data_IF_701972552445
#
_entry.id   IF_701972552445
#
_cell.length_a   1.000
_cell.length_b   1.000
_cell.length_c   1.000
_cell.angle_alpha   90.00
_cell.angle_beta   90.00
_cell.angle_gamma   90.00
#
_symmetry.space_group_name_H-M   'P 1'
#
loop_
_entity.id
_entity.type
_entity.pdbx_description
1 polymer ?
#
# COMPACT_ATOMS: atom_id res chain seq x y z
N UNK A 1 -12.22 5.01 19.05
CA UNK A 1 -11.14 4.12 19.61
C UNK A 1 -11.64 2.53 19.93
N UNK A 2 -11.31 1.72 20.32
CA UNK A 2 -12.13 0.34 20.42
C UNK A 2 -11.76 0.10 21.54
N UNK A 3 -12.67 -0.74 22.52
CA UNK A 3 -12.70 -0.91 23.96
C UNK A 3 -13.07 -2.64 23.85
N UNK A 4 -13.15 -3.46 25.20
CA UNK A 4 -13.55 -4.57 25.02
C UNK A 4 -15.24 -4.82 24.35
N UNK A 5 -16.31 -4.04 24.69
CA UNK A 5 -17.00 -4.02 24.41
C UNK A 5 -17.34 -3.31 23.24
N UNK A 6 -17.03 -2.84 22.07
CA UNK A 6 -16.85 -2.54 20.44
C UNK A 6 -16.28 -1.08 20.51
N UNK A 7 -16.64 -0.39 19.08
CA UNK A 7 -15.78 0.68 19.03
C UNK A 7 -16.73 2.21 19.68
N UNK A 8 -15.79 2.79 20.19
CA UNK A 8 -15.82 4.23 20.98
C UNK A 8 -16.48 5.47 20.51
N UNK A 9 -16.40 5.80 19.10
CA UNK A 9 -16.74 6.51 17.91
C UNK A 9 -18.32 6.62 17.98
N UNK A 10 -18.89 8.01 17.93
CA UNK A 10 -20.50 7.93 18.11
C UNK A 10 -21.25 7.44 16.93
N UNK A 11 -20.22 8.09 15.76
CA UNK A 11 -20.57 7.94 14.17
C UNK A 11 -20.24 6.33 13.93
N UNK A 12 -19.65 5.37 14.79
CA UNK A 12 -19.03 3.99 14.65
C UNK A 12 -18.39 4.35 13.21
N UNK A 13 -18.62 2.52 12.54
CA UNK A 13 -17.66 3.24 11.43
C UNK A 13 -17.58 3.54 9.92
N UNK A 14 -16.34 4.01 9.04
CA UNK A 14 -16.75 4.52 8.12
C UNK A 14 -16.99 3.07 7.32
N UNK A 15 -16.63 2.26 7.17
CA UNK A 15 -16.52 0.78 6.50
C UNK A 15 -16.93 -0.68 7.57
N UNK A 16 -17.54 -1.28 7.88
CA UNK A 16 -17.29 -2.57 8.25
C UNK A 16 -16.13 -2.94 8.55
N UNK A 17 -14.97 -2.98 7.23
CA UNK A 17 -13.68 -3.54 7.38
C UNK A 17 -13.12 -2.65 7.53
N UNK A 18 -13.36 -1.52 8.39
CA UNK A 18 -12.48 -0.43 8.26
C UNK A 18 -11.01 -0.78 9.10
N UNK A 19 -10.97 -1.52 9.82
CA UNK A 19 -9.59 -2.44 10.50
C UNK A 19 -8.66 -2.82 9.68
N UNK A 20 -9.56 -3.79 8.40
CA UNK A 20 -8.40 -4.59 7.76
C UNK A 20 -7.98 -3.25 6.66
N UNK A 21 -9.02 -2.52 5.91
CA UNK A 21 -8.55 -1.48 4.82
C UNK A 21 -7.52 -0.37 5.70
N UNK A 22 -7.66 0.18 6.79
CA UNK A 22 -6.15 0.15 7.35
C UNK A 22 -5.16 -0.34 7.47
N UNK A 23 -5.07 -1.57 7.23
CA UNK A 23 -3.95 -2.55 7.37
C UNK A 23 -3.42 -2.78 6.08
N UNK A 24 -4.11 -2.40 5.00
CA UNK A 24 -3.72 -2.32 3.40
C UNK A 24 -3.78 -1.08 3.26
N UNK A 25 -4.29 0.20 3.53
CA UNK A 25 -3.71 1.47 3.75
C UNK A 25 -2.10 1.92 4.69
N UNK A 26 -2.18 1.62 5.39
CA UNK A 26 -0.42 1.19 5.89
C UNK A 26 0.58 0.31 5.61
N UNK A 27 0.08 -0.88 4.30
CA UNK A 27 0.92 -1.71 3.70
C UNK A 27 1.48 -0.72 2.55
N UNK A 28 0.01 0.12 1.86
CA UNK A 28 1.19 1.07 1.02
C UNK A 28 1.91 1.92 1.41
N UNK A 29 1.63 2.54 2.17
CA UNK A 29 2.42 3.21 3.10
C UNK A 29 3.50 2.82 2.94
N UNK A 30 3.83 1.72 3.26
CA UNK A 30 5.16 1.06 4.17
C UNK A 30 6.01 0.39 2.89
N UNK A 31 5.17 0.18 1.12
CA UNK A 31 5.74 -0.41 0.06
C UNK A 31 6.15 0.67 -0.44
N UNK A 32 5.80 1.82 -0.54
CA UNK A 32 6.46 3.16 -1.26
C UNK A 32 7.62 3.91 -0.60
N UNK A 33 8.05 3.26 0.26
CA UNK A 33 9.37 3.76 1.18
C UNK A 33 10.76 3.06 0.11
N UNK A 34 9.91 2.18 -0.81
CA UNK A 34 11.12 1.82 -2.08
C UNK A 34 11.37 3.00 -2.84
N UNK A 35 11.07 3.97 -2.68
CA UNK A 35 10.78 4.77 -3.75
C UNK A 35 10.33 5.32 -4.83
N UNK A 36 9.70 3.85 -5.48
CA UNK A 36 9.09 4.14 -6.76
C UNK A 36 7.62 2.82 -6.38
N UNK A 37 6.72 3.53 -7.66
CA UNK A 37 5.59 2.99 -7.43
C UNK A 37 5.96 1.43 -7.81
N UNK A 38 5.19 0.12 -7.43
CA UNK A 38 5.18 -1.40 -7.79
C UNK A 38 4.18 -1.26 -8.58
N UNK A 39 4.78 -2.32 -9.35
CA UNK A 39 3.55 -3.43 -10.47
C UNK A 39 4.13 -4.61 -9.81
N UNK A 40 3.09 -5.13 -9.40
CA UNK A 40 3.42 -6.54 -8.55
C UNK A 40 2.34 -6.47 -7.47
N UNK A 41 2.04 -7.79 -7.24
CA UNK A 41 0.95 -8.11 -5.90
C UNK A 41 1.65 -8.19 -4.14
N UNK A 42 1.19 -7.61 -3.53
CA UNK A 42 1.64 -7.72 -2.06
C UNK A 42 0.13 -8.88 -1.39
N UNK A 43 0.97 -9.52 -0.81
CA UNK A 43 0.01 -10.31 0.41
C UNK A 43 0.49 -10.28 1.64
N UNK A 44 -0.01 -10.16 2.54
CA UNK A 44 0.02 -9.69 3.99
C UNK A 44 -0.83 -10.40 5.06
N UNK A 45 -0.25 -11.52 5.92
CA UNK A 45 -1.18 -12.11 6.89
C UNK A 45 -0.09 -11.77 8.46
N UNK A 46 -1.38 -11.14 8.89
CA UNK A 46 -1.06 -10.48 10.19
C UNK A 46 0.12 -9.73 9.78
N UNK A 47 0.29 -8.87 9.04
CA UNK A 47 1.68 -8.07 8.94
C UNK A 47 1.67 -6.91 9.29
N UNK A 48 2.32 -6.01 10.10
CA UNK A 48 2.52 -5.14 10.34
C UNK A 48 4.30 -4.09 10.03
N UNK A 49 4.22 -3.34 10.22
CA UNK A 49 5.84 -2.15 9.36
C UNK A 49 6.73 -2.57 9.76
N UNK A 50 6.97 -3.58 10.73
CA UNK A 50 8.23 -4.18 10.89
C UNK A 50 8.55 -5.48 10.07
N UNK A 51 7.73 -5.81 9.34
CA UNK A 51 7.80 -7.03 8.57
C UNK A 51 7.57 -6.54 7.21
N UNK A 52 6.75 -5.54 7.03
CA UNK A 52 6.85 -4.73 6.01
C UNK A 52 8.31 -4.45 5.35
N UNK A 53 8.97 -3.69 6.18
CA UNK A 53 10.31 -3.31 5.99
C UNK A 53 11.22 -4.51 5.63
N UNK A 54 11.24 -5.83 6.73
CA UNK A 54 12.06 -6.87 6.35
C UNK A 54 11.94 -7.01 4.64
N UNK A 55 10.78 -7.40 4.47
CA UNK A 55 10.13 -7.77 3.16
C UNK A 55 11.35 -6.70 2.14
N UNK A 56 10.70 -5.40 2.09
CA UNK A 56 11.38 -4.21 1.42
C UNK A 56 13.26 -4.60 1.07
N UNK A 57 13.59 -4.61 2.10
CA UNK A 57 15.27 -4.45 2.31
C UNK A 57 15.65 -6.17 1.11
N UNK A 58 14.68 -7.07 1.82
CA UNK A 58 15.13 -8.10 1.12
C UNK A 58 14.68 -8.51 -0.74
N UNK A 59 13.84 -7.56 -0.93
CA UNK A 59 13.49 -7.22 -2.16
C UNK A 59 14.94 -6.45 -3.22
N UNK A 60 15.11 -5.34 -2.18
CA UNK A 60 16.09 -4.54 -2.88
C UNK A 60 17.24 -5.64 -2.96
N UNK A 61 18.18 -6.27 -2.25
CA UNK A 61 19.12 -7.40 -2.13
C UNK A 61 19.00 -8.15 -3.14
N UNK A 62 17.92 -8.80 -3.76
CA UNK A 62 17.72 -9.40 -4.34
C UNK A 62 17.21 -9.29 -5.75
N UNK A 63 18.63 -8.12 -6.67
CA UNK A 63 18.01 -7.85 -7.79
C UNK A 63 17.99 -8.62 -8.87
N UNK A 64 17.90 -9.54 -8.79
CA UNK A 64 17.18 -10.76 -9.78
C UNK A 64 15.42 -10.61 -9.89
N UNK A 65 15.21 -10.27 -8.73
CA UNK A 65 13.74 -10.36 -8.09
C UNK A 65 12.75 -9.16 -8.63
N UNK A 66 13.20 -8.52 -9.61
CA UNK A 66 13.12 -6.57 -9.55
C UNK A 66 13.47 -6.32 -10.69
N UNK A 67 12.51 -5.43 -11.39
CA UNK A 67 13.59 -4.55 -12.46
C UNK A 67 12.96 -3.03 -12.07
N UNK A 68 14.01 -2.17 -12.92
CA UNK A 68 12.96 -0.12 -12.86
C UNK A 68 12.52 -0.54 -14.44
N UNK A 69 11.31 -0.34 -14.78
CA UNK A 69 10.37 0.11 -16.06
C UNK A 69 9.89 1.38 -16.40
N UNK A 70 9.82 1.61 -17.19
CA UNK A 70 9.38 3.47 -17.83
C UNK A 70 8.52 2.97 -18.53
N UNK A 71 7.44 3.59 -18.56
CA UNK A 71 6.22 3.12 -20.16
C UNK A 71 6.59 4.87 -21.03
N UNK A 72 6.96 4.80 -21.87
CA UNK A 72 6.87 6.22 -22.78
C UNK A 72 5.68 6.42 -23.42
N UNK A 73 4.38 5.49 -23.48
CA UNK A 73 3.58 5.48 -23.90
C UNK A 73 2.45 4.78 -22.56
N UNK A 74 1.86 6.00 -21.80
CA UNK A 74 0.74 5.65 -20.69
C UNK A 74 -0.69 4.39 -20.76
N UNK A 75 -0.86 4.38 -22.70
CA UNK A 75 -2.20 3.70 -22.68
C UNK A 75 -1.16 1.94 -22.53
N UNK A 76 -0.04 1.80 -22.75
CA UNK A 76 0.82 0.74 -22.62
C UNK A 76 0.77 -0.27 -21.27
N UNK A 77 0.96 1.30 -19.94
CA UNK A 77 1.50 0.73 -19.08
C UNK A 77 0.15 -0.19 -18.03
N UNK A 78 0.87 -1.14 -17.46
CA UNK A 78 -0.46 -1.81 -16.68
C UNK A 78 -1.23 -0.82 -15.16
N UNK A 79 -0.70 -0.29 -14.78
CA UNK A 79 -1.21 0.82 -13.78
C UNK A 79 -1.36 2.08 -15.07
N UNK A 80 -2.70 2.68 -14.50
CA UNK A 80 -3.14 4.37 -14.67
C UNK A 80 -3.39 5.05 -13.81
N UNK A 81 -2.94 6.38 -13.77
CA UNK A 81 -3.25 7.27 -12.78
C UNK A 81 -4.13 8.69 -13.43
N UNK A 82 -5.14 8.53 -12.40
CA UNK A 82 -5.77 9.87 -12.44
C UNK A 82 -5.13 10.82 -13.05
N UNK A 83 -5.60 12.11 -13.58
CA UNK A 83 -5.22 12.79 -14.57
C UNK A 83 -5.10 13.92 -12.83
N UNK A 84 -3.97 14.64 -12.63
CA UNK A 84 -3.87 15.32 -11.71
C UNK A 84 -4.54 16.42 -11.41
N UNK A 85 -5.91 16.36 -10.51
CA UNK A 85 -6.89 18.03 -10.10
C UNK A 85 -6.03 18.73 -9.64
N UNK A 86 -5.77 19.96 -10.82
CA UNK A 86 -5.06 20.94 -10.80
C UNK A 86 -5.33 21.77 -9.58
N UNK A 87 -4.35 21.77 -8.90
CA UNK A 87 -4.89 22.72 -7.52
C UNK A 87 -5.16 24.13 -7.67
N UNK A 88 -6.95 24.57 -7.87
CA UNK A 88 -6.51 25.57 -7.71
C UNK A 88 -6.46 26.89 -7.26
#
# INVERSE_FOLDING_TARGET
>A
MVDADGVLNEDGLRYEDEFVKHKILDAIGDLYLLGNSLIGEFKGFKSGHALNNKLLRKLIEQKDAWEVVTFEDASTAPISYMRPVAAV
#
